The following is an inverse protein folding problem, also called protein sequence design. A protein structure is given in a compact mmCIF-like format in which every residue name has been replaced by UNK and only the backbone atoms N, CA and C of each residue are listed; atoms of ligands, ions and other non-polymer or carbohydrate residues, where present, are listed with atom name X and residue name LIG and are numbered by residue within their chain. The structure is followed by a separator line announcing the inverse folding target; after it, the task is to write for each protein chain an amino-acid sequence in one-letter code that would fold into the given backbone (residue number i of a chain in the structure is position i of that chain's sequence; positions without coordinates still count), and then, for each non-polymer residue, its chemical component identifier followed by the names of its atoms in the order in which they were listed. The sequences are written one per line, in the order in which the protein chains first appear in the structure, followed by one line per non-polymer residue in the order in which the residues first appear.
data_IF_932814905216
#
_entry.id   IF_932814905216
#
_cell.length_a   1.000
_cell.length_b   1.000
_cell.length_c   1.000
_cell.angle_alpha   90.00
_cell.angle_beta   90.00
_cell.angle_gamma   90.00
#
_symmetry.space_group_name_H-M   'P 1'
#
loop_
_entity.id
_entity.type
_entity.pdbx_description
1 polymer ?
#
# COMPACT_ATOMS: atom_id res chain seq x y z
N UNK A 1 -2.34 20.45 -58.03
CA UNK A 1 -3.07 20.13 -56.57
C UNK A 1 -2.60 19.69 -54.86
N UNK A 2 -2.18 18.41 -55.35
CA UNK A 2 -1.50 17.66 -54.24
C UNK A 2 -0.51 18.49 -53.23
N UNK A 3 0.52 18.52 -54.49
CA UNK A 3 1.57 19.42 -53.45
C UNK A 3 1.50 20.20 -52.66
N UNK A 4 0.68 21.34 -53.22
CA UNK A 4 0.56 22.49 -52.35
C UNK A 4 0.12 21.80 -51.13
N UNK A 5 -0.59 21.25 -50.76
CA UNK A 5 -1.23 20.67 -49.76
C UNK A 5 -0.37 20.21 -48.58
N UNK A 6 0.39 19.39 -49.32
CA UNK A 6 1.51 18.97 -48.82
C UNK A 6 2.33 19.57 -47.90
N UNK A 7 2.60 20.58 -48.95
CA UNK A 7 3.99 22.08 -48.20
C UNK A 7 2.56 22.79 -46.74
N UNK A 8 1.49 22.96 -47.36
CA UNK A 8 0.35 23.84 -46.34
C UNK A 8 0.41 22.90 -44.87
N UNK A 9 0.28 21.72 -45.06
CA UNK A 9 0.46 20.79 -43.76
C UNK A 9 1.73 20.93 -43.08
N UNK A 10 2.94 20.79 -43.50
CA UNK A 10 3.81 20.60 -43.18
C UNK A 10 4.45 22.29 -42.74
N UNK A 11 3.95 23.17 -43.23
CA UNK A 11 4.69 24.57 -42.25
C UNK A 11 3.54 25.03 -41.60
N UNK A 12 2.32 24.22 -41.26
CA UNK A 12 1.45 23.83 -39.57
C UNK A 12 1.95 23.37 -39.11
N UNK A 13 2.36 22.22 -39.22
CA UNK A 13 2.83 21.40 -38.23
C UNK A 13 4.24 22.23 -37.63
N UNK A 14 4.80 22.35 -38.68
CA UNK A 14 5.72 23.69 -38.12
C UNK A 14 5.53 24.88 -37.36
N UNK A 15 4.66 25.54 -38.07
CA UNK A 15 4.36 26.75 -37.31
C UNK A 15 3.89 26.12 -35.64
N UNK A 16 3.10 24.71 -35.68
CA UNK A 16 2.39 24.33 -34.30
C UNK A 16 3.64 24.08 -33.13
N UNK A 17 4.71 23.34 -34.03
CA UNK A 17 5.99 23.23 -33.10
C UNK A 17 6.46 24.05 -32.82
N UNK A 18 6.36 25.59 -33.42
CA UNK A 18 7.36 26.31 -33.12
C UNK A 18 6.29 27.31 -32.08
N UNK A 19 5.20 27.13 -32.51
CA UNK A 19 4.45 27.97 -31.20
C UNK A 19 4.51 27.31 -29.90
N UNK A 20 4.97 25.76 -29.98
CA UNK A 20 4.90 25.34 -28.78
C UNK A 20 5.99 25.33 -27.90
N UNK A 21 7.00 25.46 -28.54
CA UNK A 21 8.39 25.65 -27.61
C UNK A 21 8.74 26.75 -27.63
N UNK A 22 8.01 28.06 -28.59
CA UNK A 22 8.02 29.10 -27.94
C UNK A 22 7.67 29.68 -26.15
N UNK A 23 6.36 28.91 -26.16
CA UNK A 23 5.97 28.67 -24.31
C UNK A 23 6.75 28.05 -23.40
N UNK A 24 8.18 27.37 -23.99
CA UNK A 24 9.00 27.42 -22.73
C UNK A 24 10.42 28.16 -22.44
N UNK A 25 10.38 29.31 -22.99
CA UNK A 25 11.53 30.15 -22.95
C UNK A 25 11.23 30.86 -21.73
N UNK A 26 10.44 31.77 -21.61
CA UNK A 26 9.58 32.24 -20.41
C UNK A 26 9.46 31.60 -18.91
N UNK A 27 9.71 30.44 -18.63
CA UNK A 27 9.79 29.91 -17.42
C UNK A 27 10.61 30.45 -16.72
N UNK A 28 10.39 31.25 -15.41
CA UNK A 28 11.35 31.45 -14.17
C UNK A 28 11.92 30.56 -13.51
N UNK A 29 13.43 30.77 -14.03
CA UNK A 29 14.47 29.73 -13.45
C UNK A 29 14.78 30.27 -11.97
N UNK A 30 14.49 28.76 -10.80
CA UNK A 30 14.88 29.08 -9.62
C UNK A 30 16.20 28.50 -9.32
N UNK A 31 17.18 29.41 -8.97
CA UNK A 31 18.20 28.94 -8.60
C UNK A 31 18.47 27.75 -7.34
N UNK A 32 17.95 28.14 -6.39
CA UNK A 32 17.90 27.94 -4.60
C UNK A 32 16.80 27.88 -4.07
N UNK A 33 16.15 26.36 -3.69
CA UNK A 33 14.81 26.76 -3.08
C UNK A 33 15.11 26.34 -1.75
N UNK A 34 14.18 27.27 -0.78
CA UNK A 34 14.29 27.49 0.65
C UNK A 34 12.69 26.61 1.25
N UNK A 35 12.49 25.85 2.07
CA UNK A 35 11.46 25.61 2.86
C UNK A 35 11.18 26.73 4.17
N UNK A 36 10.22 27.36 4.29
CA UNK A 36 9.82 28.14 4.92
C UNK A 36 8.45 27.19 5.76
N UNK A 37 8.10 27.51 7.45
CA UNK A 37 6.84 27.47 8.01
C UNK A 37 6.50 25.74 8.05
N UNK A 38 7.64 25.14 8.18
CA UNK A 38 7.32 23.65 8.09
C UNK A 38 6.75 23.37 9.19
N UNK A 39 5.55 22.79 9.09
CA UNK A 39 4.48 22.46 10.39
C UNK A 39 3.75 21.28 9.90
N UNK A 40 4.07 20.34 10.77
CA UNK A 40 3.32 18.73 11.16
C UNK A 40 2.71 19.13 12.43
N UNK A 41 1.48 18.87 11.94
CA UNK A 41 -0.35 19.04 12.57
C UNK A 41 -0.53 17.53 12.67
N UNK A 42 -0.85 17.00 14.40
CA UNK A 42 -1.09 15.84 14.58
C UNK A 42 -2.64 15.81 14.87
N UNK A 43 -4.01 15.07 14.06
CA UNK A 43 -5.09 15.15 14.17
C UNK A 43 -5.40 13.89 14.54
N UNK A 44 -6.50 13.98 15.35
CA UNK A 44 -7.38 12.70 15.58
C UNK A 44 -8.98 13.45 14.63
N UNK A 45 -9.67 12.75 14.50
CA UNK A 45 -10.56 12.94 14.27
C UNK A 45 -11.29 14.24 14.87
N UNK A 46 -11.86 15.06 14.20
CA UNK A 46 -12.64 16.23 14.81
C UNK A 46 -11.37 17.06 15.97
N UNK A 47 -10.35 16.55 16.06
CA UNK A 47 -9.49 17.17 17.59
C UNK A 47 -8.20 17.30 16.98
N UNK A 48 -7.32 18.61 17.19
CA UNK A 48 -6.12 18.73 16.62
C UNK A 48 -5.41 18.13 18.31
N UNK A 49 -4.59 17.16 18.07
CA UNK A 49 -3.65 16.43 19.21
C UNK A 49 -2.33 17.70 19.48
N UNK A 50 -1.93 17.92 18.50
CA UNK A 50 -0.42 18.53 18.97
C UNK A 50 -0.01 19.04 17.37
N UNK A 51 0.55 20.59 17.68
CA UNK A 51 1.14 21.04 16.65
C UNK A 51 2.71 21.26 16.91
N UNK A 52 3.46 20.94 16.12
CA UNK A 52 5.10 21.40 15.72
C UNK A 52 5.71 21.75 14.55
N UNK A 53 6.78 22.88 15.20
CA UNK A 53 7.25 23.53 13.49
C UNK A 53 8.97 23.16 13.80
N UNK A 54 8.88 22.51 13.04
CA UNK A 54 10.40 21.79 12.49
C UNK A 54 10.93 23.58 11.55
N UNK A 55 12.23 23.52 12.58
CA UNK A 55 12.84 24.43 12.00
C UNK A 55 13.58 24.44 10.68
N UNK A 56 13.16 24.83 9.81
CA UNK A 56 13.62 24.44 8.18
C UNK A 56 14.84 25.44 7.79
N UNK A 57 15.66 25.80 8.92
CA UNK A 57 16.66 26.63 8.54
C UNK A 57 18.07 26.11 8.26
N UNK A 58 18.18 24.37 9.11
CA UNK A 58 19.31 23.64 9.30
C UNK A 58 18.99 22.39 8.08
N UNK A 59 17.38 22.23 7.91
CA UNK A 59 17.17 20.91 7.22
C UNK A 59 17.94 20.04 8.36
N UNK A 60 17.76 19.90 9.66
CA UNK A 60 17.88 19.07 10.41
C UNK A 60 16.63 18.16 10.64
N UNK A 61 17.01 16.61 11.02
CA UNK A 61 16.09 15.55 11.32
C UNK A 61 15.54 15.80 12.62
N UNK A 62 13.98 16.11 12.87
CA UNK A 62 13.15 15.97 14.24
C UNK A 62 13.68 15.20 14.47
N UNK A 63 13.97 15.09 15.80
CA UNK A 63 14.64 13.90 16.70
C UNK A 63 13.58 13.28 17.12
N UNK A 64 12.29 13.61 17.69
CA UNK A 64 11.28 13.06 18.11
C UNK A 64 10.59 12.30 17.48
N UNK A 65 10.25 11.27 17.23
CA UNK A 65 9.58 9.97 15.82
C UNK A 65 7.86 10.69 16.53
N UNK A 66 7.11 10.71 15.42
CA UNK A 66 5.57 10.34 15.98
C UNK A 66 4.96 9.12 15.48
N UNK A 67 4.40 8.65 16.69
CA UNK A 67 3.30 7.46 16.51
C UNK A 67 2.18 8.45 15.68
N UNK A 68 1.76 7.02 14.72
CA UNK A 68 0.86 6.70 13.94
C UNK A 68 -0.24 5.91 14.38
N UNK A 69 -1.35 6.03 14.90
CA UNK A 69 -2.39 5.17 15.69
C UNK A 69 -3.34 4.97 14.20
N UNK A 70 -4.35 4.29 14.39
CA UNK A 70 -5.76 3.79 13.96
C UNK A 70 -6.31 5.30 13.45
N UNK A 71 -7.14 6.07 14.70
CA UNK A 71 -7.86 7.05 14.07
C UNK A 71 -7.08 8.50 14.32
N UNK A 72 -5.54 7.94 14.12
CA UNK A 72 -4.48 9.53 14.16
C UNK A 72 -3.87 9.89 12.59
N UNK A 73 -4.24 11.13 12.14
CA UNK A 73 -3.64 11.55 10.72
C UNK A 73 -2.82 12.67 10.95
N UNK A 74 -1.34 12.53 10.23
CA UNK A 74 -0.41 13.18 10.13
C UNK A 74 -0.50 14.20 8.93
N UNK A 75 -0.45 15.69 9.02
CA UNK A 75 -0.62 16.96 8.13
C UNK A 75 0.64 17.53 8.36
N UNK A 76 1.43 17.37 7.26
CA UNK A 76 2.53 18.44 6.78
C UNK A 76 2.01 19.52 5.91
N UNK A 77 2.10 20.81 6.69
CA UNK A 77 2.57 22.39 5.94
C UNK A 77 3.72 22.78 5.66
N UNK A 78 3.86 22.90 4.10
CA UNK A 78 5.14 24.15 4.31
C UNK A 78 4.82 25.39 3.04
N UNK A 79 5.89 25.64 3.02
CA UNK A 79 6.03 27.17 1.98
C UNK A 79 7.24 26.39 0.95
N UNK A 80 7.36 27.05 -0.22
CA UNK A 80 8.36 26.78 -0.87
C UNK A 80 8.68 28.35 -1.18
N UNK A 81 10.07 29.00 -1.11
CA UNK A 81 10.37 30.19 -1.56
C UNK A 81 11.94 30.18 -2.25
N UNK A 82 12.35 30.82 -3.23
CA UNK A 82 13.28 31.44 -3.76
C UNK A 82 14.44 32.03 -2.96
N UNK A 83 15.31 31.25 -2.19
CA UNK A 83 15.94 32.06 -1.77
C UNK A 83 16.97 33.35 -2.26
N UNK A 84 17.02 33.49 -3.00
CA UNK A 84 17.07 34.83 -4.20
C UNK A 84 16.22 36.15 -3.93
N UNK A 85 15.09 35.51 -4.23
CA UNK A 85 14.20 36.79 -4.40
C UNK A 85 13.49 36.95 -3.10
N UNK A 86 13.33 35.46 -2.10
CA UNK A 86 12.36 35.33 -1.38
C UNK A 86 11.39 35.01 -1.26
N UNK A 87 10.00 35.30 -2.98
CA UNK A 87 9.29 34.60 -3.25
C UNK A 87 8.69 33.58 -3.21
N UNK A 88 8.09 33.16 -3.15
CA UNK A 88 6.73 32.35 -3.04
C UNK A 88 6.88 31.68 -3.87
N UNK A 89 7.19 30.01 -4.55
CA UNK A 89 7.57 29.61 -5.63
C UNK A 89 6.08 28.79 -5.53
N UNK A 90 5.43 29.26 -6.60
CA UNK A 90 4.24 28.41 -7.37
C UNK A 90 4.25 27.45 -8.41
N UNK A 91 3.73 26.50 -8.48
CA UNK A 91 3.19 24.97 -9.41
C UNK A 91 4.52 24.18 -9.58
N UNK A 92 5.49 24.06 -8.22
CA UNK A 92 6.16 23.08 -8.36
C UNK A 92 5.85 21.65 -9.10
N UNK A 93 5.95 21.06 -9.60
CA UNK A 93 5.94 19.68 -10.04
C UNK A 93 6.22 18.74 -9.43
N UNK A 94 6.98 18.34 -8.83
CA UNK A 94 7.51 17.03 -8.29
C UNK A 94 7.35 17.79 -6.55
N UNK A 95 6.33 17.40 -5.81
CA UNK A 95 6.58 17.30 -4.16
C UNK A 95 6.02 15.93 -3.96
N UNK A 96 7.09 15.61 -3.19
CA UNK A 96 6.83 14.08 -2.86
C UNK A 96 7.09 13.55 -1.50
N UNK A 97 6.36 12.96 -0.47
CA UNK A 97 6.48 12.57 0.74
C UNK A 97 6.58 10.66 0.76
N UNK A 98 8.34 10.86 0.80
CA UNK A 98 8.46 9.54 0.44
C UNK A 98 8.58 8.47 2.34
N UNK A 99 7.72 7.45 2.82
CA UNK A 99 7.99 6.93 3.55
C UNK A 99 8.85 5.74 3.38
N UNK A 100 9.92 5.29 4.03
CA UNK A 100 10.38 4.11 3.17
C UNK A 100 10.63 3.40 4.85
N UNK A 101 10.32 1.85 5.13
CA UNK A 101 10.51 0.96 6.04
C UNK A 101 11.72 0.80 6.48
N UNK A 102 11.98 0.90 8.09
CA UNK A 102 13.37 0.50 8.68
C UNK A 102 13.56 -0.46 8.28
N UNK A 103 13.20 -1.58 8.76
CA UNK A 103 13.45 -2.98 8.52
C UNK A 103 13.40 -3.42 6.80
N UNK A 104 12.69 -3.45 6.14
CA UNK A 104 12.47 -4.06 4.68
C UNK A 104 12.68 -2.46 3.71
N UNK A 105 13.67 -2.37 3.60
CA UNK A 105 14.07 -1.15 2.52
C UNK A 105 13.69 -0.75 1.53
N UNK A 106 13.05 -2.14 0.94
CA UNK A 106 12.21 -2.21 -0.41
C UNK A 106 10.90 -1.67 -0.36
N UNK A 107 10.44 -1.25 0.78
CA UNK A 107 8.84 -0.89 1.21
C UNK A 107 8.76 0.39 1.08
N UNK A 108 8.68 1.16 0.25
CA UNK A 108 8.18 2.91 -0.04
C UNK A 108 7.08 3.09 -0.36
N UNK A 109 6.67 4.19 0.53
CA UNK A 109 5.20 4.64 0.31
C UNK A 109 5.56 6.35 -0.16
N UNK A 110 4.76 6.74 -1.19
CA UNK A 110 4.42 8.05 -2.09
C UNK A 110 3.59 8.98 -1.36
N UNK A 111 3.28 9.84 -0.97
CA UNK A 111 2.39 10.95 -0.85
C UNK A 111 2.30 11.83 -1.69
N UNK A 112 1.77 12.75 -2.01
CA UNK A 112 1.66 14.06 -3.18
C UNK A 112 1.36 14.99 -2.25
N UNK A 113 2.21 15.82 -2.45
CA UNK A 113 1.95 17.43 -1.79
C UNK A 113 0.68 18.06 -3.14
N UNK A 114 -0.08 18.47 -2.05
CA UNK A 114 -1.76 19.45 -2.94
C UNK A 114 -0.89 20.83 -2.78
N UNK A 115 -1.58 21.46 -3.59
CA UNK A 115 -1.26 23.39 -3.27
C UNK A 115 -2.90 23.41 -2.25
N UNK A 116 -2.89 24.22 -1.57
CA UNK A 116 -3.99 24.67 -0.51
C UNK A 116 -4.24 26.07 -1.56
N UNK A 117 -5.22 26.38 -1.83
CA UNK A 117 -6.05 27.20 -2.45
C UNK A 117 -6.94 28.12 -1.33
N UNK A 118 -6.27 29.00 -0.63
CA UNK A 118 -6.92 29.80 0.31
C UNK A 118 -8.27 30.48 -0.37
N UNK A 119 -8.93 30.36 -0.30
CA UNK A 119 -10.17 30.71 -0.97
C UNK A 119 -10.88 32.41 -0.35
N UNK A 120 -9.99 33.01 0.40
CA UNK A 120 -10.02 34.18 1.27
C UNK A 120 -8.87 35.17 1.51
N UNK A 121 -8.57 35.05 0.27
CA UNK A 121 -7.51 36.76 -0.16
C UNK A 121 -6.04 36.99 0.42
N UNK A 122 -5.55 35.60 1.20
CA UNK A 122 -4.73 35.48 1.89
C UNK A 122 -3.47 34.39 1.25
N UNK A 123 -2.91 34.47 0.19
CA UNK A 123 -1.75 33.47 -0.25
C UNK A 123 -1.91 32.43 -0.93
N UNK A 124 -1.59 32.74 -2.03
CA UNK A 124 -1.10 31.07 -2.82
C UNK A 124 0.35 30.79 -2.33
N UNK A 125 0.40 29.53 -2.20
CA UNK A 125 1.77 29.20 -1.90
C UNK A 125 2.13 27.84 -1.14
N UNK A 126 0.99 27.67 -0.03
CA UNK A 126 0.90 26.67 1.13
C UNK A 126 0.99 25.34 0.33
N UNK A 127 1.42 24.30 0.35
CA UNK A 127 1.75 22.88 0.13
C UNK A 127 1.30 22.15 1.24
N UNK A 128 0.27 21.13 1.08
CA UNK A 128 -0.42 20.30 2.37
C UNK A 128 -0.14 18.50 1.74
N UNK A 129 0.43 18.09 2.66
CA UNK A 129 0.31 16.48 2.21
C UNK A 129 -0.31 16.37 3.96
N UNK A 130 -1.36 15.30 4.06
CA UNK A 130 -1.92 14.64 4.71
C UNK A 130 -1.78 12.96 4.76
N UNK A 131 -0.97 12.24 5.39
CA UNK A 131 -1.16 10.48 5.93
C UNK A 131 -2.17 10.44 6.77
N UNK A 132 -3.61 9.97 6.37
CA UNK A 132 -4.33 9.56 7.32
C UNK A 132 -3.61 7.41 7.60
N UNK A 133 -3.70 7.14 8.85
CA UNK A 133 -3.62 6.36 9.15
C UNK A 133 -4.49 4.94 8.76
N UNK A 134 -5.45 5.14 9.37
CA UNK A 134 -6.14 3.88 8.48
C UNK A 134 -7.83 4.80 8.39
N UNK A 135 -9.08 4.35 7.48
CA UNK A 135 -9.11 3.29 6.95
C UNK A 135 -7.99 3.54 5.38
N UNK A 136 -8.16 5.01 4.93
CA UNK A 136 -7.80 5.19 3.73
C UNK A 136 -6.35 4.98 3.15
N UNK A 137 -5.49 4.98 3.81
CA UNK A 137 -3.90 4.78 3.57
C UNK A 137 -3.41 3.82 3.77
N UNK A 138 -4.30 3.00 4.76
CA UNK A 138 -3.33 1.11 5.42
C UNK A 138 -2.85 0.71 4.00
N UNK A 139 -4.14 0.63 2.88
CA UNK A 139 -3.20 -0.09 1.69
C UNK A 139 -1.85 0.38 0.86
N UNK A 140 -1.56 1.07 1.38
CA UNK A 140 -0.47 1.72 0.72
C UNK A 140 0.82 1.35 1.45
N UNK A 141 0.68 0.85 2.86
CA UNK A 141 1.54 0.35 3.56
C UNK A 141 1.61 -0.97 3.90
N UNK A 142 0.71 -1.87 2.89
CA UNK A 142 0.59 -2.79 2.98
C UNK A 142 0.18 -3.88 3.95
N UNK A 143 0.14 -3.15 5.15
CA UNK A 143 0.01 -3.88 6.44
C UNK A 143 1.19 -4.00 7.10
N UNK A 144 1.94 -3.09 6.99
CA UNK A 144 3.68 -3.53 7.52
C UNK A 144 3.50 -2.37 8.58
N UNK A 145 3.51 -3.14 10.15
CA UNK A 145 3.80 -2.01 10.85
C UNK A 145 4.98 -1.66 10.85
N UNK A 146 5.35 -0.57 11.76
CA UNK A 146 6.90 -0.74 12.27
C UNK A 146 7.36 0.64 11.87
N UNK A 147 8.79 1.07 12.64
CA UNK A 147 9.26 2.34 12.23
C UNK A 147 9.52 2.94 10.82
N UNK A 148 8.87 4.07 9.98
CA UNK A 148 9.14 4.06 8.63
C UNK A 148 9.94 5.79 8.82
N UNK A 149 10.84 5.83 7.94
CA UNK A 149 11.75 7.38 7.53
C UNK A 149 10.81 8.34 6.76
N UNK A 150 10.89 9.24 7.15
CA UNK A 150 9.80 10.74 6.34
C UNK A 150 10.61 11.14 5.61
N UNK A 151 10.71 11.36 4.22
CA UNK A 151 11.91 12.50 3.65
C UNK A 151 10.65 13.48 2.99
N UNK A 152 11.27 14.47 2.94
CA UNK A 152 10.24 14.95 1.79
C UNK A 152 10.94 15.56 0.54
N UNK A 153 10.99 15.09 -0.79
CA UNK A 153 11.51 15.44 -2.00
C UNK A 153 10.68 16.24 -3.30
N UNK A 154 11.49 17.58 -3.23
CA UNK A 154 10.68 18.67 -3.79
C UNK A 154 11.85 18.86 -5.09
N UNK A 155 11.27 18.97 -6.44
CA UNK A 155 11.83 18.63 -7.74
C UNK A 155 11.01 19.25 -8.89
N UNK A 156 11.66 19.99 -9.56
CA UNK A 156 11.10 20.63 -10.85
C UNK A 156 12.00 20.93 -12.12
N UNK A 157 12.12 21.17 -13.70
CA UNK A 157 13.22 21.24 -14.43
C UNK A 157 13.13 22.84 -13.97
N UNK A 158 12.46 23.32 -13.63
CA UNK A 158 12.99 24.67 -13.00
C UNK A 158 13.70 25.72 -11.88
N UNK A 159 14.00 23.89 -11.02
CA UNK A 159 14.59 24.04 -10.02
C UNK A 159 16.11 23.87 -10.31
N UNK A 160 17.23 24.59 -10.07
CA UNK A 160 18.62 24.25 -10.11
C UNK A 160 19.06 22.92 -8.82
N UNK A 161 19.01 23.51 -7.97
CA UNK A 161 18.66 22.47 -6.57
C UNK A 161 17.14 22.00 -6.04
N UNK A 162 17.46 20.41 -6.68
CA UNK A 162 16.44 19.70 -6.52
C UNK A 162 16.91 19.12 -5.14
N UNK A 163 15.76 19.41 -4.07
CA UNK A 163 15.49 19.33 -2.62
C UNK A 163 15.16 17.99 -1.87
N UNK A 164 15.72 17.22 -0.96
CA UNK A 164 15.61 16.32 0.21
C UNK A 164 16.41 16.21 1.05
N UNK A 165 15.23 16.57 1.81
CA UNK A 165 15.42 16.13 3.38
C UNK A 165 14.31 14.86 4.35
N UNK A 166 15.40 14.57 5.00
CA UNK A 166 15.02 13.73 5.78
C UNK A 166 14.10 14.53 7.30
N UNK A 167 12.52 14.52 7.33
CA UNK A 167 11.82 15.44 7.99
C UNK A 167 11.95 14.38 10.02
N UNK A 168 11.60 13.11 9.49
CA UNK A 168 10.83 12.61 10.81
C UNK A 168 11.03 11.36 10.79
N UNK A 169 11.05 10.40 11.72
CA UNK A 169 10.36 9.17 11.43
C UNK A 169 8.85 8.94 12.16
N UNK A 170 8.26 7.99 11.74
CA UNK A 170 6.97 8.03 11.68
C UNK A 170 6.86 6.26 12.37
N UNK A 171 6.06 6.06 13.20
CA UNK A 171 6.03 4.69 13.79
C UNK A 171 4.43 4.70 13.45
N UNK A 172 4.28 3.76 12.70
CA UNK A 172 2.90 3.38 12.38
C UNK A 172 2.69 2.04 12.80
N UNK A 173 1.37 2.25 13.55
CA UNK A 173 0.85 1.01 14.39
C UNK A 173 -0.52 0.97 13.67
N UNK A 174 -0.73 -0.15 12.90
CA UNK A 174 -1.77 -0.65 11.93
C UNK A 174 -2.09 -1.74 12.92
N UNK A 175 -2.91 -2.21 13.27
CA UNK A 175 -4.00 -3.15 14.13
C UNK A 175 -3.60 -3.87 13.06
N UNK A 176 -3.74 -5.42 13.42
CA UNK A 176 -3.43 -6.65 12.41
C UNK A 176 -5.03 -7.17 12.44
N UNK A 177 -6.04 -6.40 13.19
CA UNK A 177 -7.47 -6.95 12.49
C UNK A 177 -8.05 -7.25 11.61
N UNK A 178 -7.83 -6.24 10.20
CA UNK A 178 -7.48 -6.80 9.35
C UNK A 178 -7.44 -7.98 8.77
N UNK A 179 -8.02 -8.95 9.30
CA UNK A 179 -7.87 -9.81 8.80
C UNK A 179 -9.18 -10.73 8.60
N UNK A 180 -10.26 -9.93 7.88
CA UNK A 180 -11.59 -10.07 7.56
C UNK A 180 -12.06 -10.82 5.77
N UNK A 181 -10.71 -10.56 5.64
CA UNK A 181 -10.98 -11.21 4.17
C UNK A 181 -9.56 -12.26 2.99
N UNK A 182 -8.50 -12.18 4.75
CA UNK A 182 -7.55 -13.47 3.78
C UNK A 182 -7.22 -14.30 5.51
N UNK A 183 -7.62 -15.29 5.30
CA UNK A 183 -7.67 -16.50 6.52
C UNK A 183 -6.25 -16.96 5.92
N UNK A 184 -4.81 -16.01 5.42
CA UNK A 184 -3.51 -16.52 5.54
C UNK A 184 -2.79 -15.55 6.39
N UNK A 185 -1.95 -16.49 7.66
CA UNK A 185 -0.79 -15.24 7.89
C UNK A 185 -0.23 -14.30 6.88
N UNK A 186 -0.11 -12.56 7.37
CA UNK A 186 0.22 -11.85 6.39
C UNK A 186 1.81 -11.99 6.84
N UNK A 187 2.36 -13.30 5.90
CA UNK A 187 3.92 -13.04 5.77
C UNK A 187 4.40 -12.17 4.57
N UNK A 188 4.31 -10.99 4.35
CA UNK A 188 5.10 -10.53 3.59
C UNK A 188 6.41 -10.92 3.21
N UNK A 189 6.30 -11.51 1.80
CA UNK A 189 7.23 -11.70 1.25
C UNK A 189 7.72 -10.56 0.44
N UNK A 190 9.15 -9.87 0.40
CA UNK A 190 9.28 -8.69 -0.55
C UNK A 190 8.57 -9.15 -1.86
N UNK A 191 8.18 -7.91 -2.74
CA UNK A 191 8.11 -8.07 -3.84
C UNK A 191 8.99 -8.25 -4.55
N UNK A 192 10.04 -9.44 -4.67
CA UNK A 192 11.13 -10.15 -5.37
C UNK A 192 10.87 -9.74 -6.87
N UNK A 193 11.32 -8.46 -7.44
CA UNK A 193 11.73 -8.33 -8.53
C UNK A 193 12.34 -8.69 -9.66
N UNK A 194 13.56 -9.82 -8.69
CA UNK A 194 13.86 -10.74 -9.39
C UNK A 194 13.02 -12.05 -10.36
N UNK A 195 13.33 -12.40 -11.87
CA UNK A 195 12.35 -13.27 -11.87
C UNK A 195 12.59 -14.21 -11.29
N UNK A 196 11.16 -14.69 -10.88
CA UNK A 196 10.84 -16.39 -9.87
C UNK A 196 11.01 -17.43 -10.61
N UNK A 197 12.33 -17.70 -10.50
CA UNK A 197 13.15 -18.76 -10.65
C UNK A 197 12.73 -19.70 -9.94
N UNK A 198 12.69 -19.92 -8.77
CA UNK A 198 12.19 -20.49 -8.05
C UNK A 198 10.96 -21.65 -8.00
N UNK A 199 11.40 -22.99 -8.44
CA UNK A 199 10.13 -23.69 -8.57
C UNK A 199 9.13 -23.62 -7.00
N UNK A 200 7.71 -23.53 -7.19
CA UNK A 200 6.98 -23.68 -6.17
C UNK A 200 7.12 -25.13 -5.39
N UNK A 201 6.35 -25.06 -4.60
CA UNK A 201 6.32 -26.22 -3.23
C UNK A 201 5.11 -27.13 -4.22
N UNK A 202 5.87 -28.18 -4.26
CA UNK A 202 5.10 -29.79 -4.99
C UNK A 202 3.63 -29.26 -4.10
N UNK A 203 2.78 -29.66 -5.24
CA UNK A 203 1.29 -29.44 -4.06
C UNK A 203 0.68 -30.97 -4.14
N UNK A 204 0.88 -31.44 -3.04
CA UNK A 204 0.13 -32.90 -2.21
C UNK A 204 -1.27 -32.45 -2.13
N UNK A 205 -1.78 -33.33 -2.72
CA UNK A 205 -3.45 -33.54 -2.83
C UNK A 205 -3.94 -34.31 -1.49
N UNK A 206 -4.01 -33.91 -0.09
CA UNK A 206 -4.24 -34.57 1.18
C UNK A 206 -5.88 -35.00 0.96
N UNK A 207 -5.82 -36.53 -0.06
CA UNK A 207 -7.14 -37.35 0.10
C UNK A 207 -7.59 -37.47 1.37
N UNK A 208 -9.13 -37.80 1.24
CA UNK A 208 -9.62 -38.11 2.40
C UNK A 208 -9.74 -39.19 3.46
N UNK A 209 -9.10 -39.32 4.35
CA UNK A 209 -9.24 -40.41 5.01
C UNK A 209 -10.23 -41.87 4.97
N UNK A 210 -10.27 -42.72 4.40
CA UNK A 210 -11.21 -43.80 4.15
C UNK A 210 -11.71 -43.95 5.73
N UNK A 211 -12.67 -43.81 6.72
CA UNK A 211 -13.16 -44.36 7.83
C UNK A 211 -12.65 -45.48 7.81
N UNK A 212 -12.38 -46.13 8.79
CA UNK A 212 -12.32 -47.52 9.07
C UNK A 212 -13.43 -47.89 9.46
N UNK A 213 -13.87 -48.72 8.77
CA UNK A 213 -15.36 -50.08 9.69
C UNK A 213 -14.71 -50.70 10.90
N UNK A 214 -15.37 -50.11 12.17
CA UNK A 214 -15.02 -50.56 13.34
C UNK A 214 -16.06 -51.65 13.20
N UNK A 215 -15.58 -52.66 14.19
CA UNK A 215 -16.40 -53.74 14.33
C UNK A 215 -16.75 -53.63 15.57
N UNK A 216 -18.12 -52.79 15.50
CA UNK A 216 -18.59 -52.58 16.64
C UNK A 216 -19.59 -53.40 17.48
N UNK A 217 -20.28 -53.61 18.47
CA UNK A 217 -21.03 -54.48 18.64
C UNK A 217 -22.33 -54.45 18.17
N UNK A 218 -22.85 -53.64 17.57
CA UNK A 218 -24.06 -53.96 16.58
C UNK A 218 -23.78 -55.07 15.28
N UNK A 219 -22.29 -54.60 15.18
CA UNK A 219 -21.73 -55.79 13.58
C UNK A 219 -22.31 -56.95 14.37
N UNK A 220 -21.67 -57.31 15.89
CA UNK A 220 -21.33 -58.73 16.70
C UNK A 220 -22.81 -59.05 16.43
N UNK A 221 -23.60 -58.28 17.05
CA UNK A 221 -25.24 -58.91 17.16
C UNK A 221 -25.90 -58.61 16.27
N UNK A 222 -25.47 -58.30 14.89
CA UNK A 222 -26.01 -58.36 13.12
C UNK A 222 -25.29 -60.12 12.85
N UNK A 223 -24.50 -60.42 12.56
CA UNK A 223 -23.81 -61.42 12.71
C UNK A 223 -24.46 -62.61 13.42
N UNK A 224 -24.51 -62.57 14.42
CA UNK A 224 -25.32 -63.07 15.72
C UNK A 224 -26.95 -63.96 15.23
N UNK A 225 -27.24 -62.80 15.21
CA UNK A 225 -28.85 -62.86 14.17
C UNK A 225 -28.98 -63.39 12.95
N UNK A 226 -27.83 -63.25 12.15
CA UNK A 226 -28.02 -64.19 11.28
C UNK A 226 -27.55 -65.53 11.04
N UNK A 227 -26.65 -65.83 11.95
CA UNK A 227 -26.69 -67.55 12.64
C UNK A 227 -27.88 -68.01 12.85
N UNK A 228 -28.56 -67.11 13.88
CA UNK A 228 -29.96 -67.57 14.54
C UNK A 228 -31.23 -67.68 13.18
N UNK A 229 -31.19 -66.74 12.26
CA UNK A 229 -31.71 -66.69 10.75
C UNK A 229 -31.48 -67.67 9.89
N UNK A 230 -30.64 -68.72 10.20
CA UNK A 230 -30.14 -69.90 9.30
C UNK A 230 -30.37 -71.59 10.53
N UNK A 231 -30.74 -71.33 11.36
CA UNK A 231 -30.97 -72.27 12.14
C UNK A 231 -32.31 -72.86 11.86
N UNK A 232 -33.34 -72.67 11.43
CA UNK A 232 -34.62 -73.61 10.83
C UNK A 232 -34.54 -74.15 9.66
N UNK A 233 -33.56 -73.50 9.01
CA UNK A 233 -32.87 -74.19 7.78
C UNK A 233 -32.32 -75.56 8.07
N UNK A 234 -31.08 -75.13 8.83
CA UNK A 234 -30.36 -76.83 9.48
C UNK A 234 -31.08 -77.54 10.23
N UNK A 235 -32.36 -77.36 10.96
CA UNK A 235 -33.10 -77.86 11.79
C UNK A 235 -33.73 -78.74 10.66
N UNK A 236 -34.50 -78.30 9.57
CA UNK A 236 -34.74 -78.70 8.26
C UNK A 236 -34.17 -79.79 7.93
N UNK A 237 -33.05 -79.29 7.50
CA UNK A 237 -31.87 -80.61 6.99
C UNK A 237 -31.73 -81.88 7.20
N UNK A 238 -31.37 -81.85 8.88
CA UNK A 238 -30.74 -82.85 10.16
C UNK A 238 -32.66 -83.57 9.86
N UNK A 239 -33.95 -82.98 10.13
CA UNK A 239 -34.63 -83.87 9.83
C UNK A 239 -35.26 -84.47 9.01
N UNK A 240 -34.78 -83.82 7.68
CA UNK A 240 -34.56 -84.85 6.35
C UNK A 240 -34.18 -85.86 6.35
N UNK A 241 -32.25 -85.64 6.81
CA UNK A 241 -31.73 -86.88 6.84
C UNK A 241 -32.30 -87.77 7.92
N UNK A 242 -32.72 -87.62 9.03
CA UNK A 242 -33.12 -88.75 10.15
C UNK A 242 -34.22 -88.82 9.58
N UNK A 243 -35.33 -88.80 8.72
CA UNK A 243 -36.14 -89.54 8.18
C UNK A 243 -35.90 -90.21 6.77
N UNK A 244 -35.32 -90.10 6.45
CA UNK A 244 -34.51 -91.05 5.14
C UNK A 244 -33.09 -92.09 5.15
N UNK A 245 -32.97 -91.73 6.18
CA UNK A 245 -32.56 -92.82 7.20
C UNK A 245 -33.11 -93.62 8.07
#
# INVERSE_FOLDING_TARGET
MYQLFIYLNILFIFLFIKKNNSFNENEEKYEEIKLENVQIKVREWQSELGNFTIPSEKNEKYSKGIRLEEKLAINLQFNIIDKNTKKLIDGIQQKFLRLWHSKTKEHEVFFIGKRVTINNGGGEGKYFIEIVAMPKDTHKFGGRPGRYHCELIIGDIRIKNPFRWHLIDVFVDIPKHRKLFMNEPATYTPRDRSPKTKLLPELSHKFKEINKCNLNWSTKFFIFYAFLCFSPLLLLIIQFITLFI
#
